data_IF_797862693318
#
_entry.id   IF_797862693318
#
_cell.length_a   1.000
_cell.length_b   1.000
_cell.length_c   1.000
_cell.angle_alpha   90.00
_cell.angle_beta   90.00
_cell.angle_gamma   90.00
#
_symmetry.space_group_name_H-M   'P 1'
#
loop_
_entity.id
_entity.type
_entity.pdbx_description
1 polymer ?
#
# COMPACT_ATOMS: atom_id res chain seq x y z
N UNK A 1 -1.50 3.05 30.12
CA UNK A 1 -1.96 4.05 29.39
C UNK A 1 -3.35 3.55 28.27
N UNK A 2 -4.36 4.04 28.14
CA UNK A 2 -4.80 3.87 26.66
C UNK A 2 -4.33 3.75 25.71
N UNK A 3 -4.26 2.34 24.80
CA UNK A 3 -3.88 2.48 23.58
C UNK A 3 -4.54 3.40 22.30
N UNK A 4 -3.78 4.21 22.22
CA UNK A 4 -4.32 5.45 21.11
C UNK A 4 -4.46 4.33 20.04
N UNK A 5 -5.60 3.53 19.94
CA UNK A 5 -6.01 2.91 18.68
C UNK A 5 -6.00 4.01 17.40
N UNK A 6 -4.99 4.07 16.69
CA UNK A 6 -4.99 5.07 15.31
C UNK A 6 -5.48 4.74 14.47
N UNK A 7 -6.62 5.00 14.02
CA UNK A 7 -7.92 4.51 13.01
C UNK A 7 -7.24 4.45 11.50
N UNK A 8 -7.34 2.93 11.23
CA UNK A 8 -6.77 2.52 9.66
C UNK A 8 -7.91 3.43 8.86
N UNK A 9 -7.81 4.41 8.88
CA UNK A 9 -8.83 5.34 7.73
C UNK A 9 -8.28 5.57 6.46
N UNK A 10 -8.92 6.17 5.36
CA UNK A 10 -8.12 6.46 3.86
C UNK A 10 -7.09 6.96 4.23
N UNK A 11 -6.73 8.21 4.88
CA UNK A 11 -5.62 8.84 5.03
C UNK A 11 -4.56 8.31 5.45
N UNK A 12 -4.43 7.80 6.55
CA UNK A 12 -3.58 6.49 7.06
C UNK A 12 -3.35 5.85 6.13
N UNK A 13 -4.29 5.27 5.42
CA UNK A 13 -3.81 4.15 4.26
C UNK A 13 -3.19 4.91 2.98
N UNK A 14 -3.41 6.02 2.71
CA UNK A 14 -2.92 6.92 1.84
C UNK A 14 -1.33 6.91 2.79
N UNK A 15 -0.83 7.17 3.58
CA UNK A 15 0.45 7.81 3.92
C UNK A 15 1.20 6.56 3.62
N UNK A 16 0.44 5.16 4.58
CA UNK A 16 1.28 3.55 4.38
C UNK A 16 1.75 3.20 3.22
N UNK A 17 1.05 3.83 1.94
CA UNK A 17 1.46 3.80 0.59
C UNK A 17 2.48 3.93 0.39
N UNK A 18 3.07 5.36 0.61
CA UNK A 18 3.97 5.82 0.43
C UNK A 18 5.51 5.97 0.75
N UNK A 19 5.25 5.05 2.40
CA UNK A 19 6.22 4.40 3.44
C UNK A 19 6.90 3.44 2.57
N UNK A 20 8.35 3.53 2.78
CA UNK A 20 9.38 2.32 2.38
C UNK A 20 9.67 1.86 3.65
N UNK A 21 8.68 0.43 2.94
CA UNK A 21 8.68 -0.39 4.70
C UNK A 21 10.16 -1.20 4.71
N UNK A 22 10.81 -1.29 3.73
CA UNK A 22 12.11 -1.73 3.31
C UNK A 22 13.11 -1.63 3.63
N UNK A 23 12.82 -0.16 3.15
CA UNK A 23 13.98 0.74 4.38
C UNK A 23 14.03 0.41 6.33
N UNK A 24 12.83 0.61 6.43
CA UNK A 24 12.72 0.78 7.86
C UNK A 24 13.03 -0.72 8.43
N UNK A 25 13.20 -1.63 7.19
CA UNK A 25 13.25 -3.03 7.73
C UNK A 25 14.89 -3.46 8.26
N UNK A 26 15.32 -2.55 7.20
CA UNK A 26 16.61 -2.75 6.74
C UNK A 26 17.44 -1.98 8.20
N UNK A 27 16.63 -0.80 8.28
CA UNK A 27 17.77 0.18 9.81
C UNK A 27 16.74 -0.94 11.03
N UNK A 28 16.37 -1.05 11.11
CA UNK A 28 15.76 -2.65 12.54
C UNK A 28 16.69 -2.95 12.90
N UNK A 29 17.07 -4.08 11.27
CA UNK A 29 17.85 -5.55 11.49
C UNK A 29 19.43 -5.34 11.43
N UNK A 30 20.12 -3.75 11.20
CA UNK A 30 21.00 -2.81 10.95
C UNK A 30 21.26 -2.54 12.72
N UNK A 31 20.38 -1.74 13.22
CA UNK A 31 20.47 -1.55 14.82
C UNK A 31 20.28 -2.35 15.52
N UNK A 32 19.70 -3.63 15.66
CA UNK A 32 19.74 -5.04 16.13
C UNK A 32 20.87 -6.02 16.27
N UNK A 33 21.88 -5.33 15.12
CA UNK A 33 23.20 -6.11 15.08
C UNK A 33 22.52 -7.77 14.53
N UNK A 34 21.20 -7.69 13.89
CA UNK A 34 21.16 -9.40 13.53
C UNK A 34 21.98 -10.22 12.29
N UNK A 35 22.18 -11.38 12.68
CA UNK A 35 22.98 -12.44 12.16
C UNK A 35 22.12 -12.47 10.96
N UNK A 36 23.56 -12.78 9.72
CA UNK A 36 23.17 -12.75 8.55
C UNK A 36 22.44 -13.81 8.38
N UNK A 37 22.74 -15.21 9.19
CA UNK A 37 21.47 -16.56 8.67
C UNK A 37 20.13 -15.58 9.26
N UNK A 38 20.00 -14.66 10.14
CA UNK A 38 18.84 -14.20 10.35
C UNK A 38 17.90 -13.69 9.48
N UNK A 39 18.58 -12.72 8.97
CA UNK A 39 18.33 -11.86 7.42
C UNK A 39 17.65 -13.00 6.56
N UNK A 40 19.25 -14.14 6.01
CA UNK A 40 18.19 -14.68 5.09
C UNK A 40 16.71 -15.57 5.19
N UNK A 41 16.69 -15.55 6.55
CA UNK A 41 15.67 -16.99 6.49
C UNK A 41 14.29 -15.79 6.84
N UNK A 42 14.28 -14.71 6.43
CA UNK A 42 13.61 -13.69 6.71
C UNK A 42 13.65 -13.50 5.10
N UNK A 43 14.07 -13.29 4.49
CA UNK A 43 14.75 -13.15 2.89
C UNK A 43 13.79 -14.13 2.28
N UNK A 44 13.87 -15.54 2.85
CA UNK A 44 13.55 -16.69 2.37
C UNK A 44 12.24 -16.70 2.23
N UNK A 45 11.60 -16.47 3.76
CA UNK A 45 10.12 -16.61 4.27
C UNK A 45 9.24 -15.29 2.88
N UNK A 46 10.06 -14.70 3.26
CA UNK A 46 9.80 -13.19 1.80
C UNK A 46 9.54 -13.89 0.47
N UNK A 47 10.04 -14.23 -0.05
CA UNK A 47 10.16 -14.79 -1.27
C UNK A 47 9.32 -16.40 -1.30
N UNK A 48 9.32 -16.66 -0.48
CA UNK A 48 8.45 -18.19 -0.88
C UNK A 48 6.64 -17.74 -0.16
N UNK A 49 6.53 -16.81 0.58
CA UNK A 49 5.10 -16.59 0.44
C UNK A 49 4.90 -15.51 -0.35
N UNK A 50 6.03 -14.67 -0.97
CA UNK A 50 5.08 -13.17 -2.25
C UNK A 50 4.80 -14.46 -3.15
N UNK A 51 5.67 -15.69 -3.77
CA UNK A 51 5.14 -16.72 -4.88
C UNK A 51 3.87 -17.18 -4.61
N UNK A 52 3.13 -17.35 -3.27
CA UNK A 52 2.33 -18.22 -3.08
C UNK A 52 0.87 -17.06 -2.62
N UNK A 53 1.51 -15.58 -2.33
CA UNK A 53 0.11 -14.71 -2.92
C UNK A 53 0.15 -14.80 -4.04
N UNK A 54 1.07 -14.58 -5.13
CA UNK A 54 0.52 -14.18 -6.38
C UNK A 54 -0.07 -15.25 -7.28
N UNK A 55 0.60 -16.62 -6.12
CA UNK A 55 -0.88 -18.02 -7.06
C UNK A 55 -1.82 -17.72 -6.32
N UNK A 56 -2.17 -17.64 -5.14
CA UNK A 56 -3.86 -16.90 -4.73
C UNK A 56 -4.21 -15.87 -5.26
N UNK A 57 -3.72 -15.22 -5.44
CA UNK A 57 -4.20 -13.87 -6.63
C UNK A 57 -4.85 -14.22 -7.58
N UNK A 58 -3.73 -14.75 -8.53
CA UNK A 58 -3.89 -15.56 -10.01
C UNK A 58 -5.36 -16.23 -9.73
N UNK A 59 -5.69 -16.93 -8.89
CA UNK A 59 -6.91 -18.46 -8.69
C UNK A 59 -8.02 -17.28 -8.88
N UNK A 60 -7.54 -15.97 -7.28
CA UNK A 60 -9.12 -15.62 -7.32
C UNK A 60 -8.95 -14.18 -6.61
N UNK A 61 -8.55 -13.02 -7.49
CA UNK A 61 -8.11 -11.38 -7.21
C UNK A 61 -8.75 -11.19 -6.31
N UNK A 62 -9.93 -10.65 -6.46
CA UNK A 62 -11.30 -10.15 -5.68
C UNK A 62 -10.89 -10.77 -4.03
N UNK A 63 -11.34 -12.04 -3.57
CA UNK A 63 -10.75 -12.92 -2.38
C UNK A 63 -9.38 -12.45 -1.89
N UNK A 64 -8.55 -12.58 -2.97
CA UNK A 64 -7.02 -12.38 -2.11
C UNK A 64 -6.82 -11.32 -2.10
N UNK A 65 -7.56 -9.66 -2.64
CA UNK A 65 -7.26 -8.49 -1.83
C UNK A 65 -7.43 -8.27 -0.68
N UNK A 66 -9.31 -8.65 -0.35
CA UNK A 66 -9.93 -8.46 0.65
C UNK A 66 -8.92 -9.22 1.95
N UNK A 67 -8.32 -10.22 1.82
CA UNK A 67 -7.82 -11.03 2.53
C UNK A 67 -6.60 -10.22 3.41
N UNK A 68 -5.84 -10.13 1.79
CA UNK A 68 -4.73 -9.39 2.26
C UNK A 68 -5.16 -7.73 2.69
N UNK A 69 -5.95 -7.01 2.50
CA UNK A 69 -6.65 -6.01 3.42
C UNK A 69 -7.08 -6.47 4.53
N UNK A 70 -6.96 -7.35 4.98
CA UNK A 70 -7.43 -8.04 6.36
C UNK A 70 -6.35 -7.74 7.25
N UNK A 71 -5.60 -8.61 6.65
CA UNK A 71 -3.96 -9.11 6.80
C UNK A 71 -3.05 -7.70 7.49
N UNK A 72 -3.43 -6.37 6.66
CA UNK A 72 -2.66 -5.51 6.67
C UNK A 72 -3.45 -4.78 7.59
N UNK A 73 -4.80 -4.20 8.58
CA UNK A 73 -5.40 -4.15 8.84
C UNK A 73 -4.90 -4.51 10.86
N UNK A 74 -4.96 -6.19 10.44
CA UNK A 74 -4.62 -6.63 12.10
C UNK A 74 -2.93 -5.84 11.96
N UNK A 75 -1.85 -6.14 10.80
CA UNK A 75 -0.68 -5.90 10.97
C UNK A 75 -0.94 -4.34 11.67
N UNK A 76 -1.55 -3.49 11.43
CA UNK A 76 -1.67 -2.08 11.92
C UNK A 76 -2.47 -2.12 13.56
N UNK A 77 -3.08 -2.67 13.53
CA UNK A 77 -4.23 -2.51 14.94
C UNK A 77 -3.17 -2.97 15.95
N UNK A 78 -2.11 -4.40 16.10
CA UNK A 78 -1.91 -4.82 17.20
C UNK A 78 -0.14 -5.61 16.70
N UNK A 79 0.33 -4.51 15.93
CA UNK A 79 1.16 -5.82 14.80
C UNK A 79 2.30 -5.13 14.27
N UNK A 80 3.20 -5.32 13.76
CA UNK A 80 4.59 -4.93 12.65
C UNK A 80 4.91 -3.90 12.45
N UNK A 81 3.30 -3.19 12.32
CA UNK A 81 3.62 -1.92 11.06
C UNK A 81 3.67 -0.87 11.56
N UNK A 82 2.85 -0.40 12.99
CA UNK A 82 3.30 0.45 13.66
C UNK A 82 4.80 0.87 14.19
N UNK A 83 5.06 -0.29 14.73
CA UNK A 83 6.58 -0.91 15.81
C UNK A 83 7.47 -0.47 14.94
N UNK A 84 7.34 -1.36 13.33
CA UNK A 84 8.38 -0.62 11.89
C UNK A 84 8.53 0.10 11.46
N UNK A 85 7.33 1.00 11.52
CA UNK A 85 7.50 2.60 10.82
C UNK A 85 7.37 3.61 12.38
N UNK A 86 8.11 3.23 12.92
CA UNK A 86 8.10 3.81 14.53
C UNK A 86 6.89 4.99 14.80
N UNK A 87 5.57 4.54 14.19
CA UNK A 87 4.94 5.23 14.65
C UNK A 87 4.31 5.40 16.43
N UNK A 88 4.22 3.98 16.81
CA UNK A 88 4.29 4.07 18.30
C UNK A 88 4.86 4.53 18.74
N UNK A 89 5.00 5.56 19.55
CA UNK A 89 6.23 6.03 20.65
C UNK A 89 6.81 4.74 21.70
N UNK A 90 6.48 3.98 22.12
CA UNK A 90 6.39 2.95 22.58
C UNK A 90 6.63 1.69 22.21
N UNK A 91 6.68 1.38 20.99
CA UNK A 91 7.56 0.18 20.21
C UNK A 91 8.32 0.06 19.53
N UNK A 92 9.63 1.05 20.56
CA UNK A 92 10.93 1.07 20.64
C UNK A 92 11.69 0.00 20.36
N UNK A 93 11.25 -1.06 21.14
CA UNK A 93 11.94 -2.13 21.38
C UNK A 93 11.43 -3.59 21.52
N UNK A 94 10.44 -3.67 20.26
CA UNK A 94 10.37 -4.83 19.69
C UNK A 94 11.64 -5.80 18.90
N UNK A 95 12.12 -6.75 19.79
CA UNK A 95 12.97 -7.46 19.62
C UNK A 95 11.71 -9.16 18.14
N UNK A 96 12.25 -8.70 17.28
CA UNK A 96 11.85 -9.57 16.52
C UNK A 96 12.21 -11.24 16.75
N UNK A 97 12.05 -11.96 17.25
CA UNK A 97 12.26 -13.85 17.59
C UNK A 97 11.65 -14.77 16.24
N UNK A 98 11.20 -14.47 15.45
CA UNK A 98 10.88 -15.16 14.84
C UNK A 98 10.57 -14.57 12.96
N UNK A 99 11.91 -14.66 12.78
CA UNK A 99 12.51 -13.82 11.44
C UNK A 99 11.74 -14.49 10.32
N UNK A 100 11.23 -15.51 10.17
CA UNK A 100 10.46 -16.10 9.23
C UNK A 100 8.99 -15.60 9.28
N UNK A 101 8.17 -15.65 10.54
CA UNK A 101 7.04 -14.49 10.33
C UNK A 101 7.25 -12.98 9.74
N UNK A 102 8.42 -12.29 10.05
CA UNK A 102 8.76 -10.56 9.61
C UNK A 102 8.97 -11.22 8.28
N UNK A 103 9.30 -12.15 7.73
CA UNK A 103 9.80 -12.69 6.30
C UNK A 103 8.10 -12.53 5.72
N UNK A 104 7.40 -13.14 6.25
CA UNK A 104 5.78 -13.24 5.61
C UNK A 104 5.15 -12.51 5.75
N UNK A 105 5.25 -11.48 6.84
CA UNK A 105 4.23 -10.34 7.33
C UNK A 105 4.71 -9.07 6.12
N UNK A 106 6.36 -9.14 5.91
CA UNK A 106 6.63 -7.92 4.61
C UNK A 106 6.23 -8.38 3.41
N UNK A 107 6.28 -9.30 3.20
CA UNK A 107 5.83 -10.29 2.20
C UNK A 107 3.90 -9.69 1.57
N UNK A 108 2.97 -9.74 2.67
CA UNK A 108 1.47 -9.72 2.81
C UNK A 108 1.66 -7.75 2.11
N UNK A 109 2.35 -7.40 3.28
CA UNK A 109 2.42 -5.68 3.28
C UNK A 109 2.71 -5.48 1.89
N UNK A 110 3.55 -5.76 1.36
CA UNK A 110 4.56 -5.67 0.06
C UNK A 110 3.74 -5.59 -1.29
N UNK A 111 2.88 -6.85 -1.06
CA UNK A 111 1.81 -7.69 -2.53
C UNK A 111 0.54 -6.44 -2.04
N UNK A 112 0.54 -6.16 -1.01
CA UNK A 112 -1.14 -5.22 -0.78
C UNK A 112 -0.50 -3.78 -1.00
N UNK A 113 0.80 -3.38 -0.90
CA UNK A 113 0.87 -2.32 -1.75
C UNK A 113 1.09 -1.84 -3.05
N UNK A 114 1.54 -3.39 -3.40
CA UNK A 114 1.84 -3.44 -5.04
C UNK A 114 0.46 -3.09 -5.57
N UNK A 115 -0.57 -3.69 -5.18
CA UNK A 115 -1.87 -3.32 -5.81
C UNK A 115 -3.04 -2.14 -5.42
N UNK A 116 -2.69 -2.06 -4.48
CA UNK A 116 -2.95 0.06 -3.74
C UNK A 116 -2.54 0.46 -4.65
N UNK A 117 -1.27 0.66 -4.90
CA UNK A 117 -0.33 1.83 -5.42
C UNK A 117 -1.20 1.81 -6.94
N UNK A 118 -1.32 0.64 -7.29
CA UNK A 118 -2.09 0.73 -8.89
C UNK A 118 -3.02 0.80 -8.86
N UNK A 119 -3.86 0.56 -7.84
CA UNK A 119 -5.31 1.12 -8.17
C UNK A 119 -5.53 2.68 -7.91
N UNK A 120 -4.59 2.87 -7.33
CA UNK A 120 -4.28 4.58 -6.97
C UNK A 120 -3.98 5.33 -8.20
N UNK A 121 -3.46 4.89 -8.68
CA UNK A 121 -2.54 5.29 -10.37
C UNK A 121 -3.84 4.94 -11.23
N UNK A 122 -4.79 4.14 -11.10
CA UNK A 122 -6.05 3.80 -11.89
C UNK A 122 -7.03 5.05 -11.82
N UNK A 123 -7.01 5.67 -10.68
CA UNK A 123 -7.97 6.54 -10.24
C UNK A 123 -7.85 8.12 -10.43
N UNK A 124 -6.54 8.17 -10.14
CA UNK A 124 -5.70 9.23 -10.60
C UNK A 124 -5.64 9.46 -12.13
N UNK A 125 -5.69 8.42 -12.38
CA UNK A 125 -5.73 8.05 -14.44
C UNK A 125 -6.97 8.80 -14.73
N UNK A 126 -7.93 8.31 -14.66
CA UNK A 126 -9.09 8.78 -14.39
C UNK A 126 -9.97 9.53 -14.06
N UNK A 127 -9.41 10.32 -13.12
CA UNK A 127 -9.84 11.47 -12.76
C UNK A 127 -9.28 12.64 -13.40
N UNK A 128 -7.89 12.24 -14.36
CA UNK A 128 -7.25 13.50 -14.85
C UNK A 128 -8.61 12.80 -16.40
N UNK A 129 -8.58 12.03 -17.06
CA UNK A 129 -9.07 11.29 -18.06
C UNK A 129 -10.62 12.21 -18.42
N UNK A 130 -11.54 12.19 -16.61
CA UNK A 130 -12.77 12.69 -17.16
C UNK A 130 -12.83 14.17 -16.75
N UNK A 131 -11.74 14.99 -15.95
CA UNK A 131 -11.42 16.66 -16.11
C UNK A 131 -10.89 16.70 -17.53
N UNK A 132 -10.28 16.40 -18.28
CA UNK A 132 -9.74 16.46 -20.32
C UNK A 132 -11.42 16.34 -20.82
N UNK A 133 -11.67 15.49 -20.83
CA UNK A 133 -13.19 15.10 -21.68
C UNK A 133 -14.48 16.39 -20.86
N UNK A 134 -14.37 16.92 -19.98
CA UNK A 134 -15.32 17.81 -19.28
C UNK A 134 -14.77 19.19 -20.25
N UNK A 135 -13.43 19.39 -19.57
CA UNK A 135 -13.38 21.11 -20.33
C UNK A 135 -13.24 20.66 -21.74
N UNK A 136 -13.25 19.52 -22.94
CA UNK A 136 -13.62 19.19 -23.87
C UNK A 136 -14.83 19.54 -24.38
N UNK A 137 -15.90 18.92 -23.65
CA UNK A 137 -17.26 18.79 -23.95
C UNK A 137 -17.67 20.76 -23.33
N UNK A 138 -16.93 21.23 -22.64
CA UNK A 138 -17.43 22.70 -22.19
C UNK A 138 -16.84 23.74 -23.97
N UNK A 139 -15.69 23.61 -24.25
CA UNK A 139 -15.15 23.97 -25.18
C UNK A 139 -16.29 23.67 -26.84
N UNK A 140 -16.32 22.42 -27.00
CA UNK A 140 -17.67 21.73 -28.45
C UNK A 140 -18.69 22.63 -28.15
N UNK A 141 -19.30 23.10 -26.25
CA UNK A 141 -20.28 23.03 -26.13
C UNK A 141 -20.49 24.92 -26.74
N UNK A 142 -19.16 25.70 -26.72
CA UNK A 142 -19.13 26.99 -26.62
C UNK A 142 -19.38 27.37 -28.53
N UNK A 143 -18.10 26.32 -28.73
CA UNK A 143 -18.06 26.30 -30.33
C UNK A 143 -19.79 26.27 -31.59
N UNK A 144 -19.99 25.33 -30.23
CA UNK A 144 -21.48 24.96 -31.55
C UNK A 144 -22.68 26.40 -31.20
N UNK A 145 -22.28 26.86 -30.06
CA UNK A 145 -22.88 27.91 -29.71
C UNK A 145 -22.56 29.11 -30.69
N UNK A 146 -21.40 28.76 -31.05
CA UNK A 146 -20.88 30.40 -32.01
C UNK A 146 -21.58 29.92 -33.12
N UNK A 147 -21.04 28.66 -34.18
CA UNK A 147 -21.52 28.05 -35.00
C UNK A 147 -23.38 28.65 -35.60
N UNK A 148 -24.23 28.50 -34.35
CA UNK A 148 -25.47 28.78 -33.95
C UNK A 148 -25.66 30.24 -34.52
N UNK A 149 -25.12 31.05 -33.83
CA UNK A 149 -25.12 32.67 -33.65
C UNK A 149 -24.82 32.96 -34.32
N UNK A 150 -23.81 32.41 -35.37
CA UNK A 150 -22.64 33.49 -36.01
C UNK A 150 -22.62 32.17 -37.69
N UNK A 151 -23.85 32.17 -37.92
CA UNK A 151 -23.38 30.80 -39.40
C UNK A 151 -22.75 31.85 -40.22
N UNK A 152 -21.30 31.10 -40.49
CA UNK A 152 -20.81 31.35 -41.78
C UNK A 152 -21.16 31.42 -43.03
N UNK A 153 -21.70 32.64 -43.66
CA UNK A 153 -22.62 33.08 -45.10
C UNK A 153 -21.42 32.31 -46.24
#
# INVERSE_FOLDING_TARGET
MPKMEVPFNEEFRELVLDMDFEYFLNEDLTANKVSDSDRTTAEQAYLKTTLEVQERYRKNKKQCRLWLEGIVRLQWFGGMLPSQLRLDGSTRDLTYFDYEEVGRNWAWFAYWQKLERKRRFWKVSWDRVTKVGAVLAIVLTVLKLLETFFPKQ
#
